data_IF_694819225141
#
_entry.id   IF_694819225141
#
_cell.length_a   1.000
_cell.length_b   1.000
_cell.length_c   1.000
_cell.angle_alpha   90.00
_cell.angle_beta   90.00
_cell.angle_gamma   90.00
#
_symmetry.space_group_name_H-M   'P 1'
#
loop_
_entity.id
_entity.type
_entity.pdbx_description
1 polymer ?
#
# COMPACT_ATOMS: atom_id res chain seq x y z
N UNK A 1 10.05 8.71 -23.05
CA UNK A 1 10.85 7.70 -22.41
C UNK A 1 11.16 7.78 -20.71
N UNK A 2 11.88 8.37 -20.51
CA UNK A 2 12.38 8.84 -19.25
C UNK A 2 11.51 8.87 -18.01
N UNK A 3 10.21 10.10 -18.43
CA UNK A 3 9.21 10.66 -17.97
C UNK A 3 8.05 9.10 -17.40
N UNK A 4 8.12 8.18 -18.84
CA UNK A 4 7.00 7.28 -18.51
C UNK A 4 7.98 6.07 -17.58
N UNK A 5 9.56 5.87 -17.78
CA UNK A 5 10.23 5.01 -16.64
C UNK A 5 9.65 5.60 -15.63
N UNK A 6 10.14 6.92 -14.96
CA UNK A 6 9.93 7.27 -13.93
C UNK A 6 8.57 7.02 -12.94
N UNK A 7 7.57 7.08 -13.91
CA UNK A 7 6.01 6.94 -13.50
C UNK A 7 6.12 5.62 -13.27
N UNK A 8 6.69 4.29 -14.36
CA UNK A 8 6.46 3.01 -13.66
C UNK A 8 7.29 2.76 -12.70
N UNK A 9 7.54 3.31 -11.94
CA UNK A 9 8.98 3.33 -11.25
C UNK A 9 8.43 4.01 -9.50
N UNK A 10 6.55 4.46 -9.74
CA UNK A 10 6.26 4.69 -9.04
C UNK A 10 5.24 4.47 -8.75
N UNK A 11 4.18 4.19 -9.71
CA UNK A 11 3.34 3.03 -10.24
C UNK A 11 3.31 1.87 -9.10
N UNK A 12 4.13 1.08 -9.24
CA UNK A 12 4.54 -0.31 -9.15
C UNK A 12 4.74 -0.35 -7.93
N UNK A 13 5.53 -0.07 -6.84
CA UNK A 13 5.82 0.73 -5.53
C UNK A 13 4.12 0.81 -5.31
N UNK A 14 3.51 1.41 -5.71
CA UNK A 14 1.81 2.50 -5.36
C UNK A 14 1.31 1.15 -5.13
N UNK A 15 1.15 0.19 -6.53
CA UNK A 15 0.24 -0.88 -6.60
C UNK A 15 0.39 -1.82 -5.33
N UNK A 16 1.85 -2.12 -5.29
CA UNK A 16 2.42 -3.34 -4.49
C UNK A 16 1.48 -2.94 -3.05
N UNK A 17 2.06 -1.33 -2.63
CA UNK A 17 1.84 -1.18 -1.24
C UNK A 17 0.43 -1.37 -1.17
N UNK A 18 -0.72 -1.12 -2.14
CA UNK A 18 -1.88 -0.90 -2.04
C UNK A 18 -2.74 -2.42 -1.82
N UNK A 19 -1.97 -3.50 -2.73
CA UNK A 19 -1.96 -4.68 -2.75
C UNK A 19 -1.90 -5.28 -1.39
N UNK A 20 -0.88 -5.00 -0.42
CA UNK A 20 -0.81 -5.79 0.92
C UNK A 20 -1.04 -5.33 1.64
N UNK A 21 -1.57 -3.94 1.67
CA UNK A 21 -2.83 -2.91 2.75
C UNK A 21 -3.87 -3.37 2.44
N UNK A 22 -4.48 -4.23 1.69
CA UNK A 22 -6.00 -4.71 1.07
C UNK A 22 -5.73 -6.13 2.07
N UNK A 23 -4.47 -6.65 1.69
CA UNK A 23 -3.91 -8.38 2.64
C UNK A 23 -4.41 -7.80 3.81
N UNK A 24 -3.32 -7.20 4.34
CA UNK A 24 -3.13 -6.88 6.07
C UNK A 24 -5.02 -6.23 6.98
N UNK A 25 -5.57 -5.92 5.66
CA UNK A 25 -6.63 -5.36 6.26
C UNK A 25 -7.60 -6.66 6.32
N UNK A 26 -7.81 -7.72 5.30
CA UNK A 26 -8.46 -8.85 5.88
C UNK A 26 -7.72 -9.69 6.59
N UNK A 27 -6.92 -9.77 6.94
CA UNK A 27 -5.71 -10.52 7.87
C UNK A 27 -6.59 -10.20 9.12
N UNK A 28 -6.95 -8.43 9.12
CA UNK A 28 -7.08 -8.19 10.67
C UNK A 28 -8.40 -7.99 11.00
N UNK A 29 -9.75 -8.27 9.50
CA UNK A 29 -10.72 -8.01 9.74
C UNK A 29 -11.27 -9.40 9.88
N UNK A 30 -10.86 -10.52 9.51
CA UNK A 30 -10.88 -12.17 9.60
C UNK A 30 -10.31 -12.63 10.88
N UNK A 31 -9.49 -11.58 11.72
CA UNK A 31 -8.81 -12.15 13.29
C UNK A 31 -7.74 -13.57 13.08
N UNK A 32 -7.36 -13.54 11.91
CA UNK A 32 -6.90 -14.58 11.48
C UNK A 32 -5.22 -14.90 13.16
N UNK A 33 -4.82 -13.89 13.31
CA UNK A 33 -4.04 -14.05 14.73
C UNK A 33 -4.72 -13.48 15.46
N UNK A 34 -5.60 -13.12 16.42
CA UNK A 34 -5.65 -11.90 17.60
C UNK A 34 -4.81 -11.20 18.38
N UNK A 35 -3.54 -12.25 18.59
CA UNK A 35 -2.06 -11.42 18.85
C UNK A 35 -1.32 -10.57 18.18
N UNK A 36 -1.52 -10.63 16.80
CA UNK A 36 -1.26 -9.70 15.77
C UNK A 36 -2.40 -9.04 14.90
N UNK A 37 -3.60 -8.69 15.46
CA UNK A 37 -4.89 -7.92 14.43
C UNK A 37 -4.12 -6.12 15.05
N UNK A 38 -3.41 -5.70 16.30
CA UNK A 38 -3.09 -4.61 16.15
C UNK A 38 -1.86 -4.33 14.87
N UNK A 39 -1.03 -5.20 14.56
CA UNK A 39 -0.10 -5.31 13.84
C UNK A 39 -0.53 -5.17 12.59
N UNK A 40 -1.73 -6.28 11.79
CA UNK A 40 -2.01 -6.02 10.48
C UNK A 40 -3.08 -5.21 10.56
N UNK A 41 -3.51 -4.40 11.16
CA UNK A 41 -4.12 -3.23 11.40
C UNK A 41 -3.69 -1.83 11.09
N UNK A 42 -2.19 -1.56 11.81
CA UNK A 42 -1.23 -0.47 11.59
C UNK A 42 -0.35 -0.74 10.40
N UNK A 43 0.08 -1.92 9.89
CA UNK A 43 0.72 -2.27 8.66
C UNK A 43 -0.38 -2.04 7.88
N UNK A 44 -1.76 -2.42 7.70
CA UNK A 44 -2.54 -2.14 6.23
C UNK A 44 -2.96 -0.67 6.28
N UNK A 45 -2.73 0.16 7.62
CA UNK A 45 -3.02 1.76 7.88
C UNK A 45 -1.32 2.27 6.89
N UNK A 46 -0.55 1.69 7.47
CA UNK A 46 0.47 2.72 6.97
C UNK A 46 0.62 2.24 5.49
N UNK A 47 0.40 1.18 5.08
CA UNK A 47 0.87 0.92 3.61
C UNK A 47 0.02 1.55 3.05
N UNK A 48 -1.35 1.66 3.22
CA UNK A 48 -2.72 2.39 2.60
C UNK A 48 -1.68 3.78 2.62
N UNK A 49 -1.24 4.71 3.41
CA UNK A 49 -1.55 5.90 3.41
C UNK A 49 0.06 6.32 2.32
N UNK A 50 1.01 5.22 2.47
CA UNK A 50 2.25 5.08 1.92
C UNK A 50 1.72 5.28 -0.19
N UNK A 51 0.62 3.96 -0.16
CA UNK A 51 0.31 3.68 -1.70
C UNK A 51 -0.19 5.03 -2.21
N UNK A 52 -1.38 5.48 -1.20
CA UNK A 52 -1.89 6.85 -1.71
C UNK A 52 -1.07 8.21 -1.70
N UNK A 53 0.10 8.31 -1.28
CA UNK A 53 1.13 9.30 -1.55
C UNK A 53 1.71 8.87 -2.76
N UNK A 54 2.26 7.83 -3.08
CA UNK A 54 2.87 7.30 -4.21
C UNK A 54 1.93 7.57 -5.76
N UNK A 55 1.02 7.35 -5.54
CA UNK A 55 0.03 7.91 -6.29
C UNK A 55 -0.35 9.18 -6.42
N UNK A 56 -0.20 9.62 -5.32
CA UNK A 56 -0.46 11.69 -5.68
C UNK A 56 1.03 12.08 -6.94
N UNK A 57 1.83 11.43 -5.94
CA UNK A 57 3.12 12.02 -6.88
C UNK A 57 3.28 11.59 -8.31
N UNK A 58 2.62 10.29 -8.40
CA UNK A 58 1.97 9.81 -9.98
C UNK A 58 1.58 11.03 -10.60
N UNK A 59 0.45 11.17 -10.11
CA UNK A 59 -0.33 12.02 -10.62
C UNK A 59 0.21 13.12 -11.05
N UNK A 60 1.15 13.75 -10.29
CA UNK A 60 2.00 15.39 -10.20
C UNK A 60 2.74 15.25 -11.44
N UNK A 61 3.85 13.89 -11.59
CA UNK A 61 4.87 13.79 -12.40
C UNK A 61 4.46 13.53 -13.46
#
# INVERSE_FOLDING_TARGET
>A
MLSEILKAFILVPAVIFLFYSAAYFLLFELNVDPKLSKFYRNASLTLLGGGVILLIIYMII
#
